data_IF_965632867730
#
_entry.id   IF_965632867730
#
_cell.length_a   1.000
_cell.length_b   1.000
_cell.length_c   1.000
_cell.angle_alpha   90.00
_cell.angle_beta   90.00
_cell.angle_gamma   90.00
#
_symmetry.space_group_name_H-M   'P 1'
#
loop_
_entity.id
_entity.type
_entity.pdbx_description
1 polymer ?
#
# COMPACT_ATOMS: atom_id res chain seq x y z
N UNK A 1 -1.45 7.67 -10.70
CA UNK A 1 -1.31 6.11 -10.52
C UNK A 1 -1.71 5.78 -8.90
N UNK A 2 -2.19 4.91 -8.82
CA UNK A 2 -2.89 4.18 -7.49
C UNK A 2 -2.36 2.68 -7.28
N UNK A 3 -1.62 2.91 -6.03
CA UNK A 3 -0.85 1.92 -6.06
C UNK A 3 -1.02 1.18 -4.28
N UNK A 4 -2.07 -0.03 -4.73
CA UNK A 4 -2.33 -0.68 -2.95
C UNK A 4 -1.24 -1.54 -2.60
N UNK A 5 -0.42 -1.75 -1.60
CA UNK A 5 0.37 -3.05 -1.26
C UNK A 5 -0.29 -3.98 -0.05
N UNK A 6 -0.75 -4.98 -0.48
CA UNK A 6 -1.01 -5.94 0.58
C UNK A 6 0.09 -7.02 1.24
N UNK A 7 -0.03 -7.40 2.78
CA UNK A 7 0.82 -7.95 2.95
C UNK A 7 -0.18 -8.90 4.15
N UNK A 8 0.42 -10.46 4.26
CA UNK A 8 0.19 -11.30 5.29
C UNK A 8 0.58 -11.15 6.35
N UNK A 9 1.63 -10.54 6.42
CA UNK A 9 3.09 -10.68 7.53
C UNK A 9 2.61 -9.68 8.12
N UNK A 10 1.45 -8.83 8.59
CA UNK A 10 1.11 -8.07 9.66
C UNK A 10 1.33 -6.39 9.05
N UNK A 11 0.58 -5.79 9.97
CA UNK A 11 0.79 -3.77 9.55
C UNK A 11 2.35 -3.67 9.64
N UNK A 12 3.42 -3.87 9.92
CA UNK A 12 4.59 -3.49 10.42
C UNK A 12 5.39 -3.54 9.01
N UNK A 13 5.08 -4.90 8.33
CA UNK A 13 5.87 -5.42 7.22
C UNK A 13 5.01 -4.65 5.87
N UNK A 14 3.52 -4.49 6.06
CA UNK A 14 3.15 -3.86 4.77
C UNK A 14 3.34 -2.23 4.65
N UNK A 15 3.51 -1.70 5.65
CA UNK A 15 4.01 -0.24 5.99
C UNK A 15 5.61 0.07 5.25
N UNK A 16 6.32 -0.61 5.69
CA UNK A 16 8.07 -0.62 4.90
C UNK A 16 8.27 -1.33 3.37
N UNK A 17 7.23 -1.97 3.01
CA UNK A 17 6.37 -2.14 1.52
C UNK A 17 6.27 -1.02 0.75
N UNK A 18 5.47 -0.08 1.60
CA UNK A 18 5.01 1.58 0.99
C UNK A 18 5.84 2.30 0.55
N UNK A 19 6.75 2.48 2.26
CA UNK A 19 8.11 3.29 2.35
C UNK A 19 8.84 2.85 1.44
N UNK A 20 9.30 2.01 1.40
CA UNK A 20 10.12 1.37 0.14
C UNK A 20 9.40 2.30 -1.41
N UNK A 21 8.19 1.54 -1.39
CA UNK A 21 7.39 1.99 -3.46
C UNK A 21 8.16 3.52 -3.16
N UNK A 22 7.40 4.74 -2.20
CA UNK A 22 7.64 5.75 -2.04
C UNK A 22 8.74 6.48 -2.78
N UNK A 23 9.79 5.66 -1.93
CA UNK A 23 11.35 5.87 -2.25
C UNK A 23 11.44 6.10 -3.34
N UNK A 24 11.14 4.71 -3.92
CA UNK A 24 11.98 4.27 -5.98
C UNK A 24 10.87 4.97 -6.99
N UNK A 25 9.30 5.62 -6.47
CA UNK A 25 8.81 6.81 -7.09
C UNK A 25 9.19 7.88 -7.25
N UNK A 26 9.57 8.28 -5.86
CA UNK A 26 10.34 9.42 -5.96
C UNK A 26 11.89 9.54 -6.75
N UNK A 27 12.83 8.68 -6.90
CA UNK A 27 13.63 8.33 -7.39
C UNK A 27 13.26 8.78 -9.15
N UNK A 28 12.24 8.04 -9.36
CA UNK A 28 11.89 7.90 -10.61
C UNK A 28 10.99 9.15 -11.27
N UNK A 29 10.93 10.11 -10.36
CA UNK A 29 9.93 11.33 -10.52
C UNK A 29 8.92 10.74 -11.10
N UNK A 30 8.24 10.08 -10.63
CA UNK A 30 6.51 9.63 -10.94
C UNK A 30 5.55 9.72 -9.70
N UNK A 31 4.85 10.40 -10.05
CA UNK A 31 3.87 10.71 -9.43
C UNK A 31 2.51 9.74 -8.91
N UNK A 32 2.46 9.15 -7.86
CA UNK A 32 1.75 7.74 -7.56
C UNK A 32 1.48 8.22 -6.17
N UNK A 33 -0.21 7.54 -5.96
CA UNK A 33 -0.25 7.38 -4.15
C UNK A 33 0.15 5.96 -3.82
N UNK A 34 0.49 6.03 -2.99
CA UNK A 34 0.75 4.21 -2.52
C UNK A 34 -0.02 4.29 -1.18
N UNK A 35 -1.31 3.51 -0.83
CA UNK A 35 -1.79 2.79 0.00
C UNK A 35 -1.08 1.79 0.90
N UNK A 36 -1.11 1.49 2.25
CA UNK A 36 -0.77 -0.22 2.67
C UNK A 36 -2.43 -0.94 3.24
N UNK A 37 -2.39 -1.99 2.75
CA UNK A 37 -3.60 -2.80 3.93
C UNK A 37 -3.26 -4.02 4.16
N UNK A 38 -3.73 -4.54 6.00
CA UNK A 38 -3.04 -6.03 5.98
C UNK A 38 -4.45 -6.90 5.21
N UNK A 39 -3.85 -8.48 5.24
CA UNK A 39 -5.08 -9.11 4.64
C UNK A 39 -6.05 -9.65 5.55
N UNK A 40 -6.34 -9.43 6.85
CA UNK A 40 -6.59 -9.24 8.22
C UNK A 40 -7.84 -8.26 7.49
N UNK A 41 -7.47 -6.66 7.05
CA UNK A 41 -8.59 -5.95 7.17
C UNK A 41 -9.05 -5.88 5.59
N UNK A 42 -8.73 -7.07 4.95
CA UNK A 42 -9.54 -7.33 3.71
C UNK A 42 -10.99 -8.01 4.17
N UNK A 43 -11.70 -7.24 4.36
CA UNK A 43 -13.40 -7.46 4.03
C UNK A 43 -14.15 -8.16 2.62
N UNK A 44 -14.52 -9.05 2.93
CA UNK A 44 -15.54 -9.17 1.65
C UNK A 44 -17.01 -8.14 1.30
N UNK A 45 -16.05 -6.42 0.56
CA UNK A 45 -17.43 -5.95 0.31
C UNK A 45 -16.61 -5.26 -0.32
N UNK A 46 -17.24 -3.82 -0.93
CA UNK A 46 -16.27 -3.17 -1.48
C UNK A 46 -15.72 -2.30 -0.80
N UNK A 47 -14.04 -2.47 -1.36
CA UNK A 47 -12.99 -1.23 -0.64
C UNK A 47 -13.48 0.00 0.28
N UNK A 48 -13.76 0.17 1.10
CA UNK A 48 -14.47 1.28 1.96
C UNK A 48 -13.26 2.41 2.00
N UNK A 49 -13.42 2.85 1.05
CA UNK A 49 -12.41 4.19 0.32
C UNK A 49 -13.52 5.65 0.21
N UNK A 50 -14.25 5.40 1.70
CA UNK A 50 -14.85 7.14 1.68
C UNK A 50 -13.85 7.88 2.26
#
# INVERSE_FOLDING_TARGET
MKIMAICGSGLGSSFMVEMNIKKVLKKLNIDAEVEHSDLSSATPGPPIFL
#
